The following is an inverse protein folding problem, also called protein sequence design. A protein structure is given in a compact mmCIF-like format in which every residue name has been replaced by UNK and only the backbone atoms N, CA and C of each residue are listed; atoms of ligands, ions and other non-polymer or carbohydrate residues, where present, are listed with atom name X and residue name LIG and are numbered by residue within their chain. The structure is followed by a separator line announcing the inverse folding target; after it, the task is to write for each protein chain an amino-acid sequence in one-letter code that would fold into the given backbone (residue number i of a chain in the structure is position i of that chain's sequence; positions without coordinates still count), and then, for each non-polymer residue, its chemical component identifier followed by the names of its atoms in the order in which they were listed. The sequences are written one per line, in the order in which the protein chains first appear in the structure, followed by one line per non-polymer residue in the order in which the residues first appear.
data_IF_150312418211
#
_entry.id   IF_150312418211
#
_cell.length_a   1.000
_cell.length_b   1.000
_cell.length_c   1.000
_cell.angle_alpha   90.00
_cell.angle_beta   90.00
_cell.angle_gamma   90.00
#
_symmetry.space_group_name_H-M   'P 1'
#
loop_
_entity.id
_entity.type
_entity.pdbx_description
1 polymer ?
#
# COMPACT_ATOMS: atom_id res chain seq x y z
N UNK A 1 -25.50 -10.42 -15.14
CA UNK A 1 -24.48 -10.32 -15.44
C UNK A 1 -23.87 -10.98 -15.09
N UNK A 2 -22.97 -12.01 -16.39
CA UNK A 2 -22.12 -12.66 -15.36
C UNK A 2 -20.87 -12.43 -15.19
N UNK A 3 -20.39 -12.66 -13.79
CA UNK A 3 -18.85 -12.04 -13.52
C UNK A 3 -18.10 -13.63 -13.78
N UNK A 4 -17.06 -13.63 -13.96
CA UNK A 4 -15.77 -14.68 -13.96
C UNK A 4 -14.54 -14.54 -12.78
N UNK A 5 -13.44 -15.11 -12.40
CA UNK A 5 -12.63 -15.20 -12.00
C UNK A 5 -11.52 -15.11 -12.08
N UNK A 6 -10.18 -14.23 -11.50
CA UNK A 6 -9.01 -14.47 -11.80
C UNK A 6 -8.50 -14.75 -10.93
N UNK A 7 -6.86 -15.36 -10.19
CA UNK A 7 -6.27 -15.43 -9.50
C UNK A 7 -5.09 -14.92 -9.70
N UNK A 8 -4.28 -13.90 -8.65
CA UNK A 8 -3.12 -13.04 -9.16
C UNK A 8 -2.28 -13.33 -8.03
N UNK A 9 -1.03 -13.44 -8.31
CA UNK A 9 0.20 -13.23 -7.40
C UNK A 9 0.69 -11.71 -7.84
N UNK A 10 1.15 -10.42 -7.00
CA UNK A 10 1.83 -9.73 -7.07
C UNK A 10 3.16 -9.70 -6.63
N UNK A 11 4.48 -9.70 -7.02
CA UNK A 11 5.77 -10.11 -6.57
C UNK A 11 6.93 -8.89 -6.47
N UNK A 12 6.87 -8.06 -5.03
CA UNK A 12 7.78 -6.95 -5.26
C UNK A 12 9.05 -6.87 -5.87
N UNK A 13 9.23 -6.47 -6.54
CA UNK A 13 10.92 -5.80 -7.47
C UNK A 13 11.31 -4.60 -6.55
N UNK A 14 10.47 -3.61 -6.35
CA UNK A 14 11.04 -2.50 -5.01
C UNK A 14 10.58 -2.98 -3.57
N UNK A 15 11.39 -2.31 -2.82
CA UNK A 15 10.74 -2.59 -1.33
C UNK A 15 9.29 -1.58 -1.33
N UNK A 16 8.18 -2.62 -0.83
CA UNK A 16 6.83 -1.41 -0.55
C UNK A 16 6.88 -0.63 0.55
N UNK A 17 6.50 0.64 0.00
CA UNK A 17 6.40 1.77 1.20
C UNK A 17 4.95 1.51 1.86
N UNK A 18 4.52 1.29 2.95
CA UNK A 18 2.81 1.47 3.41
C UNK A 18 2.73 2.91 3.70
N UNK A 19 1.29 3.40 3.27
CA UNK A 19 0.71 4.96 3.92
C UNK A 19 -0.62 4.19 3.90
N UNK A 20 -1.07 4.51 4.90
CA UNK A 20 -2.71 4.22 5.43
C UNK A 20 -3.53 5.65 5.73
N UNK A 21 -4.02 5.78 5.14
CA UNK A 21 -5.14 6.84 5.41
C UNK A 21 -5.11 7.31 6.88
N UNK A 22 -5.18 6.48 7.59
CA UNK A 22 -5.65 6.46 9.01
C UNK A 22 -5.03 8.10 9.92
N UNK A 23 -3.98 8.25 9.28
CA UNK A 23 -3.38 9.33 10.15
C UNK A 23 -4.10 10.44 8.94
N UNK A 24 -4.95 10.59 8.31
CA UNK A 24 -5.95 11.61 7.83
C UNK A 24 -6.79 12.22 8.54
N UNK A 25 -7.26 10.76 9.34
CA UNK A 25 -8.62 10.96 9.63
C UNK A 25 -8.78 11.51 11.14
N UNK A 26 -9.30 12.69 11.36
CA UNK A 26 -9.11 13.40 12.64
C UNK A 26 -9.83 13.09 14.12
N UNK A 27 -10.61 11.69 13.36
CA UNK A 27 -11.11 11.19 14.40
C UNK A 27 -11.09 9.88 14.78
N UNK A 28 -9.92 9.43 13.77
CA UNK A 28 -9.40 8.04 14.42
C UNK A 28 -7.87 8.26 15.42
N UNK A 29 -8.23 7.32 16.53
CA UNK A 29 -6.98 7.45 17.58
C UNK A 29 -6.13 7.55 17.68
N UNK A 30 -5.67 7.21 16.77
CA UNK A 30 -3.90 7.32 16.07
C UNK A 30 -3.67 8.57 15.92
N UNK A 31 -4.31 9.43 15.11
CA UNK A 31 -4.18 10.63 14.39
C UNK A 31 -3.97 11.55 15.84
N UNK A 32 -5.47 11.60 16.71
CA UNK A 32 -5.52 11.99 17.68
C UNK A 32 -4.43 11.94 18.50
N UNK A 33 -3.64 10.58 18.99
CA UNK A 33 -2.51 10.51 19.83
C UNK A 33 -1.29 11.15 18.82
N UNK A 34 -1.45 11.28 17.61
CA UNK A 34 -0.17 12.32 16.85
C UNK A 34 -0.27 13.89 16.76
N UNK A 35 -1.61 14.15 17.13
CA UNK A 35 -1.67 15.44 17.41
C UNK A 35 -1.38 15.82 18.44
N UNK A 36 -1.79 15.07 19.42
CA UNK A 36 -1.25 15.82 20.83
C UNK A 36 0.36 15.94 21.25
N UNK A 37 1.14 14.94 20.71
CA UNK A 37 2.27 15.15 20.22
C UNK A 37 2.81 16.48 19.57
N UNK A 38 2.35 15.80 18.51
CA UNK A 38 2.63 17.20 17.32
C UNK A 38 2.10 18.67 17.35
N UNK A 39 0.95 18.79 18.45
CA UNK A 39 0.71 20.14 18.90
C UNK A 39 1.76 20.62 20.00
N UNK A 40 3.05 19.84 20.28
CA UNK A 40 4.37 20.78 21.56
C UNK A 40 4.72 21.87 20.98
N UNK A 41 4.90 22.73 21.41
CA UNK A 41 5.50 24.15 21.46
C UNK A 41 6.82 23.76 20.78
N UNK A 42 7.47 23.19 22.11
CA UNK A 42 9.05 22.48 22.23
C UNK A 42 9.07 21.23 22.34
N UNK A 43 9.91 20.37 20.83
CA UNK A 43 9.46 19.06 20.85
C UNK A 43 11.09 18.54 21.99
N UNK A 44 11.03 17.48 22.57
CA UNK A 44 11.72 16.63 23.07
C UNK A 44 12.64 15.54 22.05
N UNK A 45 13.99 14.82 22.22
CA UNK A 45 14.28 13.79 20.95
C UNK A 45 13.20 12.57 21.43
N UNK A 46 13.27 12.35 22.62
CA UNK A 46 11.80 11.39 23.19
C UNK A 46 10.28 11.93 22.37
N UNK A 47 10.00 12.70 22.02
CA UNK A 47 8.98 13.35 21.69
C UNK A 47 8.88 12.66 20.01
N UNK A 48 9.93 13.50 19.25
CA UNK A 48 10.50 12.81 17.77
C UNK A 48 10.25 11.23 17.92
N UNK A 49 11.08 10.51 18.87
CA UNK A 49 10.83 8.80 18.29
C UNK A 49 9.55 8.71 18.64
N UNK A 50 8.55 9.17 19.43
CA UNK A 50 7.16 8.64 19.61
C UNK A 50 6.31 9.80 18.55
N UNK A 51 6.74 10.63 17.62
CA UNK A 51 6.46 10.58 16.49
C UNK A 51 6.01 9.96 15.29
N UNK A 52 7.64 9.33 15.00
CA UNK A 52 8.09 8.16 14.95
C UNK A 52 7.47 7.01 14.26
N UNK A 53 7.02 6.42 15.87
CA UNK A 53 6.28 4.91 16.17
C UNK A 53 4.94 5.32 15.43
N UNK A 54 4.23 6.42 16.39
CA UNK A 54 2.86 6.22 16.24
C UNK A 54 2.80 6.12 14.55
N UNK A 55 3.69 7.33 13.74
CA UNK A 55 3.38 7.41 11.95
C UNK A 55 3.31 5.94 11.42
N UNK A 56 4.65 5.12 12.10
CA UNK A 56 4.92 3.63 11.65
C UNK A 56 3.73 3.29 11.76
N UNK A 57 3.02 2.81 13.27
CA UNK A 57 1.68 2.44 13.14
C UNK A 57 0.76 2.70 12.57
N UNK A 58 0.15 4.12 12.46
CA UNK A 58 -0.38 4.62 11.59
C UNK A 58 0.04 4.89 10.08
N UNK A 59 0.63 4.17 9.87
CA UNK A 59 1.20 4.26 8.78
C UNK A 59 0.86 2.61 7.97
N UNK A 60 0.47 1.66 8.75
CA UNK A 60 0.34 0.20 8.32
C UNK A 60 -0.85 -0.04 7.75
N UNK A 61 -1.24 -0.86 6.67
CA UNK A 61 -2.37 -1.63 5.87
C UNK A 61 -2.25 -2.97 7.10
N UNK A 62 -3.53 -2.84 7.53
CA UNK A 62 -3.82 -4.50 8.65
C UNK A 62 -5.38 -4.55 8.23
N UNK A 63 -5.41 -5.85 7.95
CA UNK A 63 -6.19 -6.14 8.36
C UNK A 63 -6.79 -7.47 9.16
N UNK A 64 -7.80 -7.08 10.19
CA UNK A 64 -7.54 -8.38 11.48
C UNK A 64 -6.05 -7.87 12.11
N UNK A 65 -5.27 -6.78 12.17
CA UNK A 65 -4.36 -7.03 13.17
C UNK A 65 -2.96 -7.60 12.22
N UNK A 66 -3.14 -7.88 10.76
CA UNK A 66 -2.29 -8.80 10.26
C UNK A 66 -1.88 -7.53 8.93
N UNK A 67 -0.80 -7.21 8.30
CA UNK A 67 0.02 -6.29 7.39
C UNK A 67 -1.26 -7.20 6.08
N UNK A 68 -1.28 -5.94 5.34
CA UNK A 68 -2.20 -6.43 4.13
C UNK A 68 -1.97 -5.48 3.06
N UNK A 69 -2.45 -5.83 1.65
CA UNK A 69 -2.72 -4.55 0.58
C UNK A 69 -4.12 -4.37 0.68
N UNK A 70 -4.65 -3.18 0.53
CA UNK A 70 -6.00 -3.16 0.50
C UNK A 70 -6.87 -3.70 -0.61
N UNK A 71 -7.92 -3.45 -1.18
CA UNK A 71 -8.36 -4.43 -2.34
C UNK A 71 -8.28 -3.09 -3.09
N UNK A 72 -8.41 -1.64 -2.36
CA UNK A 72 -8.96 -0.65 -3.19
C UNK A 72 -7.44 0.24 -4.03
N UNK A 73 -6.82 -0.42 -3.04
CA UNK A 73 -4.89 -0.03 -3.74
C UNK A 73 -4.92 -0.89 -4.76
N UNK A 74 -4.96 -2.26 -4.91
CA UNK A 74 -5.05 -2.81 -5.75
C UNK A 74 -5.66 -2.72 -6.87
N UNK A 75 -6.97 -2.04 -6.70
CA UNK A 75 -7.89 -1.63 -7.75
C UNK A 75 -7.41 -0.24 -8.44
N UNK A 76 -6.84 0.25 -7.86
CA UNK A 76 -6.18 1.71 -7.76
C UNK A 76 -4.91 1.41 -8.71
N UNK A 77 -3.99 0.78 -8.59
CA UNK A 77 -2.96 -0.04 -8.99
C UNK A 77 -3.53 0.10 -10.57
N UNK A 78 -3.86 -0.99 -10.86
CA UNK A 78 -4.80 -1.72 -11.72
C UNK A 78 -5.18 -0.17 -13.11
N UNK A 79 -6.43 0.14 -12.26
CA UNK A 79 -7.17 1.65 -13.11
C UNK A 79 -5.86 2.47 -13.75
N UNK A 80 -5.05 2.50 -12.83
CA UNK A 80 -3.81 3.44 -12.83
C UNK A 80 -2.62 3.00 -14.91
N UNK A 81 -2.38 1.42 -14.33
CA UNK A 81 -1.96 0.85 -15.66
C UNK A 81 -2.72 0.98 -16.43
N UNK A 82 -4.07 0.54 -16.58
CA UNK A 82 -5.25 0.45 -17.52
C UNK A 82 -5.36 1.96 -18.63
N UNK A 83 -5.57 3.18 -17.31
CA UNK A 83 -5.25 4.43 -17.88
C UNK A 83 -3.79 4.56 -19.02
N UNK A 84 -2.74 4.01 -19.18
CA UNK A 84 -1.83 4.26 -19.86
C UNK A 84 -1.79 3.88 -21.40
N UNK A 85 -2.68 2.75 -21.32
CA UNK A 85 -3.54 1.76 -22.67
C UNK A 85 -5.08 2.60 -22.88
N UNK A 86 -4.99 3.69 -22.25
CA UNK A 86 -6.35 4.62 -22.91
C UNK A 86 -7.59 3.69 -22.42
N UNK A 87 -8.05 2.73 -21.50
CA UNK A 87 -8.79 1.49 -21.27
C UNK A 87 -9.46 1.78 -19.56
N UNK A 88 -8.58 3.58 -18.59
CA UNK A 88 -8.96 3.40 -17.62
C UNK A 88 -10.70 3.22 -17.19
N UNK A 89 -11.86 3.99 -18.16
CA UNK A 89 -12.75 3.87 -17.52
C UNK A 89 -12.96 2.60 -17.41
N UNK A 90 -12.78 1.63 -19.01
CA UNK A 90 -13.23 -0.01 -18.90
C UNK A 90 -12.62 -0.83 -18.04
N UNK A 91 -11.61 -0.49 -17.08
CA UNK A 91 -11.07 -1.03 -16.17
C UNK A 91 -11.96 -1.15 -15.17
N UNK A 92 -11.63 0.69 -14.37
CA UNK A 92 -12.78 0.82 -13.11
C UNK A 92 -14.18 0.16 -13.43
N UNK A 93 -15.40 0.40 -14.39
CA UNK A 93 -16.05 -1.10 -14.46
C UNK A 93 -16.29 -2.41 -14.19
N UNK A 94 -14.73 -2.70 -14.54
CA UNK A 94 -15.21 -4.59 -15.15
C UNK A 94 -14.24 -5.19 -14.14
N UNK A 95 -13.45 -4.84 -13.17
CA UNK A 95 -12.59 -5.37 -11.96
C UNK A 95 -13.22 -5.10 -10.75
N UNK A 96 -13.52 -6.10 -10.11
CA UNK A 96 -13.51 -5.98 -8.32
C UNK A 96 -12.71 -6.93 -7.54
N UNK A 97 -11.89 -6.06 -6.94
CA UNK A 97 -10.68 -7.42 -6.15
C UNK A 97 -11.54 -7.78 -4.77
N UNK A 98 -11.54 -9.07 -4.45
CA UNK A 98 -11.94 -9.99 -3.52
C UNK A 98 -11.45 -9.42 -1.95
N UNK A 99 -11.65 -8.65 -1.65
CA UNK A 99 -10.96 -8.14 -0.03
C UNK A 99 -9.46 -7.45 -0.26
N UNK A 100 -9.09 -7.14 0.96
CA UNK A 100 -7.56 -7.18 1.35
C UNK A 100 -6.61 -8.38 0.92
N UNK A 101 -5.44 -8.26 0.67
CA UNK A 101 -4.61 -9.55 0.26
C UNK A 101 -3.79 -9.16 1.59
N UNK A 102 -3.91 -10.51 1.65
CA UNK A 102 -2.76 -10.60 2.88
C UNK A 102 -1.20 -10.36 2.42
N UNK A 103 -0.28 -9.49 3.14
CA UNK A 103 1.37 -9.76 2.71
C UNK A 103 2.13 -10.60 3.34
N UNK A 104 3.09 -11.39 2.11
CA UNK A 104 3.96 -12.19 2.46
C UNK A 104 4.86 -11.57 2.43
N UNK A 105 5.92 -11.12 3.52
CA UNK A 105 7.38 -10.82 3.64
C UNK A 105 8.13 -11.71 4.86
N UNK A 106 9.58 -11.47 4.19
CA UNK A 106 10.72 -12.21 5.27
C UNK A 106 10.52 -11.06 6.61
N UNK A 107 10.00 -11.93 8.05
CA UNK A 107 10.33 -10.97 9.13
C UNK A 107 8.86 -11.41 10.16
N UNK A 108 8.53 -10.88 11.33
CA UNK A 108 7.49 -11.12 12.32
C UNK A 108 6.60 -10.77 11.89
N UNK A 109 5.68 -11.29 12.56
CA UNK A 109 4.29 -11.60 12.28
C UNK A 109 3.39 -10.66 13.50
N UNK A 110 4.34 -10.94 14.32
CA UNK A 110 3.49 -9.71 15.48
C UNK A 110 4.36 -8.12 14.97
N UNK A 111 3.35 -7.38 15.43
CA UNK A 111 3.57 -6.01 14.82
C UNK A 111 4.21 -5.33 15.72
N UNK A 112 4.62 -5.53 16.85
CA UNK A 112 5.54 -4.93 17.98
C UNK A 112 6.71 -5.38 17.61
N UNK A 113 6.91 -6.46 17.50
CA UNK A 113 8.06 -7.26 17.16
C UNK A 113 8.69 -6.53 15.71
N UNK A 114 7.53 -6.38 14.38
CA UNK A 114 7.88 -6.03 13.10
C UNK A 114 8.55 -4.33 13.64
N UNK A 115 7.93 -3.77 14.73
CA UNK A 115 8.41 -2.04 14.71
C UNK A 115 9.68 -2.52 15.32
N UNK A 116 10.26 -3.28 15.91
CA UNK A 116 11.14 -3.13 17.26
C UNK A 116 12.53 -3.90 15.67
N UNK A 117 12.25 -4.27 14.81
CA UNK A 117 13.19 -4.10 13.51
C UNK A 117 13.40 -2.99 12.47
N UNK A 118 14.86 -1.73 12.52
CA UNK A 118 15.23 -0.79 11.68
C UNK A 118 14.14 -1.10 10.73
N UNK A 119 15.12 -2.32 9.93
CA UNK A 119 14.81 -2.66 8.37
C UNK A 119 13.46 -2.56 8.18
N UNK A 120 12.32 -2.45 8.80
CA UNK A 120 10.43 -2.42 8.79
C UNK A 120 10.93 -0.98 8.56
N UNK A 121 11.11 0.10 8.91
CA UNK A 121 10.94 1.89 9.18
C UNK A 121 12.02 2.63 7.65
N UNK A 122 11.24 3.21 6.75
CA UNK A 122 12.10 4.28 6.18
C UNK A 122 11.58 5.51 7.16
N UNK A 123 12.91 5.84 7.43
CA UNK A 123 12.50 7.63 8.10
C UNK A 123 13.02 8.46 6.98
N UNK A 124 12.15 9.57 6.37
CA UNK A 124 13.20 10.46 5.33
C UNK A 124 12.61 11.72 5.31
N UNK A 125 13.09 12.95 5.43
CA UNK A 125 12.10 14.38 5.22
C UNK A 125 11.41 14.19 3.92
N UNK A 126 10.10 14.86 4.49
CA UNK A 126 9.29 15.33 3.49
C UNK A 126 8.62 16.63 3.12
N UNK A 127 8.56 17.29 2.29
CA UNK A 127 8.26 18.43 2.16
C UNK A 127 6.89 18.75 2.57
N UNK A 128 6.52 19.37 3.53
CA UNK A 128 4.82 20.10 3.72
C UNK A 128 5.08 21.42 3.29
N UNK A 129 4.11 21.92 2.83
CA UNK A 129 4.45 23.36 2.37
C UNK A 129 5.74 23.79 2.00
N UNK A 130 6.51 25.09 2.92
CA UNK A 130 7.66 25.30 2.58
C UNK A 130 8.32 24.93 3.79
N UNK A 131 7.84 23.81 4.48
CA UNK A 131 8.89 23.09 5.99
C UNK A 131 9.31 21.86 5.40
N UNK A 132 10.37 21.14 5.93
CA UNK A 132 10.49 20.34 6.08
C UNK A 132 10.92 19.20 7.52
N UNK A 133 9.73 18.18 7.15
CA UNK A 133 9.61 17.35 8.19
C UNK A 133 9.80 15.91 7.88
N UNK A 134 10.86 14.94 9.13
CA UNK A 134 10.55 13.63 9.33
C UNK A 134 9.67 13.07 9.36
N UNK A 135 9.51 11.96 8.48
CA UNK A 135 8.84 10.97 8.26
C UNK A 135 9.12 9.92 8.40
N UNK A 136 8.05 9.26 9.33
CA UNK A 136 8.43 7.19 9.35
C UNK A 136 7.68 6.24 8.55
N UNK A 137 7.56 5.31 8.12
CA UNK A 137 6.82 4.91 7.72
C UNK A 137 7.54 3.49 7.45
N UNK A 138 6.29 2.66 7.10
CA UNK A 138 6.25 1.15 6.83
C UNK A 138 7.24 0.67 6.15
N UNK A 139 7.84 -0.42 5.93
CA UNK A 139 8.91 -0.77 4.71
C UNK A 139 8.99 -2.00 4.46
N UNK A 140 8.60 -2.35 3.69
CA UNK A 140 8.61 -4.19 3.38
C UNK A 140 9.78 -3.98 2.34
N UNK A 141 11.30 -4.95 2.53
CA UNK A 141 12.41 -5.27 1.57
C UNK A 141 11.36 -6.07 0.46
N UNK A 142 11.36 -7.46 1.19
CA UNK A 142 10.26 -8.33 -0.09
C UNK A 142 8.91 -8.46 0.24
N UNK A 143 8.08 -8.91 -0.58
CA UNK A 143 7.02 -8.66 -0.22
C UNK A 143 6.32 -9.16 -1.62
N UNK A 144 5.13 -9.68 -1.31
CA UNK A 144 4.31 -10.71 -2.33
C UNK A 144 2.84 -10.59 -1.95
N UNK A 145 2.48 -10.70 -2.67
CA UNK A 145 0.48 -10.45 -2.52
C UNK A 145 -0.22 -11.67 -3.42
N UNK A 146 -1.24 -13.01 -3.23
CA UNK A 146 -2.07 -12.88 -3.81
C UNK A 146 -3.72 -13.01 -3.65
N UNK A 147 -4.05 -12.69 -4.69
CA UNK A 147 -5.10 -12.15 -4.07
C UNK A 147 -6.42 -12.51 -5.38
N UNK A 148 -8.00 -12.72 -5.12
CA UNK A 148 -8.59 -13.02 -6.21
C UNK A 148 -9.42 -11.90 -6.42
N UNK A 149 -9.93 -11.71 -7.95
CA UNK A 149 -10.87 -10.40 -8.42
C UNK A 149 -12.30 -11.24 -9.43
N UNK A 150 -12.76 -10.80 -8.91
CA UNK A 150 -13.89 -10.95 -10.07
C UNK A 150 -13.84 -9.84 -11.35
N UNK A 151 -14.36 -10.52 -12.55
CA UNK A 151 -14.15 -8.91 -13.38
C UNK A 151 -15.31 -9.76 -14.33
N UNK A 152 -15.98 -8.21 -15.24
CA UNK A 152 -16.87 -9.03 -16.66
C UNK A 152 -16.20 -9.38 -17.86
N UNK A 153 -16.28 -10.26 -17.99
CA UNK A 153 -15.79 -11.02 -19.65
C UNK A 153 -16.22 -9.99 -20.75
N UNK A 154 -17.54 -8.96 -20.76
CA UNK A 154 -17.82 -8.23 -22.09
C UNK A 154 -16.59 -7.18 -21.77
N UNK A 155 -16.00 -6.98 -20.78
CA UNK A 155 -14.59 -5.47 -21.04
C UNK A 155 -13.75 -5.94 -20.75
N UNK A 156 -13.03 -7.12 -19.88
CA UNK A 156 -11.93 -7.65 -19.54
C UNK A 156 -11.56 -9.63 -19.27
N UNK A 157 -10.62 -9.24 -19.81
CA UNK A 157 -9.73 -11.10 -20.22
C UNK A 157 -9.02 -11.27 -19.29
N UNK A 158 -8.63 -12.33 -18.77
CA UNK A 158 -7.37 -12.40 -17.98
C UNK A 158 -6.09 -12.31 -18.13
N UNK A 159 -5.57 -12.67 -19.94
CA UNK A 159 -4.46 -11.85 -20.61
C UNK A 159 -4.59 -10.20 -20.18
N UNK A 160 -5.66 -9.98 -20.68
CA UNK A 160 -5.55 -8.19 -20.59
C UNK A 160 -5.58 -7.70 -19.18
N UNK A 161 -5.91 -8.27 -18.51
CA UNK A 161 -5.91 -8.20 -16.94
C UNK A 161 -3.90 -8.15 -16.27
N UNK A 162 -3.73 -9.36 -16.69
CA UNK A 162 -2.65 -9.80 -16.24
C UNK A 162 -1.67 -8.19 -16.98
N UNK A 163 -2.09 -8.01 -18.32
CA UNK A 163 -0.92 -7.16 -19.22
C UNK A 163 -0.71 -5.70 -18.61
N UNK A 164 -2.44 -5.16 -17.99
CA UNK A 164 -2.71 -4.21 -17.35
C UNK A 164 -2.02 -4.06 -15.61
N UNK A 165 -1.67 -5.27 -14.99
CA UNK A 165 -1.16 -5.45 -13.95
C UNK A 165 0.51 -5.32 -14.12
N UNK A 166 0.92 -5.46 -15.26
CA UNK A 166 2.28 -5.61 -15.46
C UNK A 166 2.86 -4.42 -16.03
N UNK A 167 1.86 -3.46 -16.58
CA UNK A 167 2.01 -2.09 -17.22
C UNK A 167 2.00 -1.25 -15.68
N UNK A 168 1.39 -1.46 -14.73
CA UNK A 168 1.09 -0.86 -13.21
C UNK A 168 2.06 -1.01 -12.57
N UNK A 169 2.50 -2.34 -12.40
CA UNK A 169 3.98 -2.49 -11.40
C UNK A 169 5.06 -1.63 -12.34
N UNK A 170 5.38 -1.84 -13.47
CA UNK A 170 6.45 -1.36 -14.10
C UNK A 170 6.40 0.22 -13.95
N UNK A 171 5.07 1.12 -13.94
CA UNK A 171 5.41 2.72 -14.10
C UNK A 171 4.51 3.36 -13.10
N UNK A 172 4.16 2.49 -12.30
CA UNK A 172 3.93 3.04 -11.34
C UNK A 172 3.92 2.11 -9.97
N UNK A 173 3.37 0.64 -9.63
CA UNK A 173 3.47 0.40 -8.51
C UNK A 173 2.22 0.60 -7.14
N UNK A 174 2.31 -0.20 -6.11
CA UNK A 174 1.36 -0.21 -4.92
C UNK A 174 2.36 0.92 -3.67
N UNK A 175 1.59 1.50 -3.05
CA UNK A 175 2.21 2.05 -2.04
C UNK A 175 2.05 3.83 -1.91
N UNK A 176 3.41 4.25 -1.25
CA UNK A 176 3.49 5.70 -1.35
C UNK A 176 4.99 5.57 -2.36
N UNK A 177 5.01 7.19 -2.24
CA UNK A 177 6.71 7.05 -2.89
C UNK A 177 6.73 6.78 -4.86
N UNK A 178 6.01 6.06 -4.74
CA UNK A 178 5.97 5.52 -6.51
C UNK A 178 6.17 6.04 -7.35
N UNK A 179 6.83 6.14 -8.66
CA UNK A 179 7.22 4.71 -8.62
C UNK A 179 8.96 4.05 -8.10
N UNK A 180 9.11 4.78 -7.11
CA UNK A 180 10.79 4.47 -6.32
C UNK A 180 10.33 3.39 -5.73
N UNK A 181 9.24 3.21 -5.02
CA UNK A 181 8.81 1.72 -4.15
C UNK A 181 7.48 0.94 -4.52
N UNK A 182 7.32 -0.10 -4.06
CA UNK A 182 6.47 -0.75 -4.48
C UNK A 182 6.17 -1.29 -6.05
N UNK A 183 7.06 -1.09 -6.64
CA UNK A 183 7.26 -1.46 -8.16
C UNK A 183 6.96 -3.45 -8.13
N UNK A 184 6.22 -3.92 -8.98
CA UNK A 184 6.43 -5.68 -8.67
C UNK A 184 6.01 -6.17 -10.30
N UNK A 185 6.20 -7.66 -10.42
CA UNK A 185 5.64 -8.40 -11.35
C UNK A 185 4.35 -9.17 -11.25
N UNK A 186 3.72 -9.13 -12.26
CA UNK A 186 2.48 -9.82 -12.01
C UNK A 186 2.62 -11.55 -12.38
N UNK A 187 2.17 -12.62 -11.66
CA UNK A 187 2.11 -13.80 -12.12
C UNK A 187 0.48 -14.35 -11.88
N UNK A 188 -0.09 -15.53 -13.06
CA UNK A 188 -1.40 -15.92 -12.96
C UNK A 188 -1.36 -16.52 -12.16
N UNK A 189 -2.16 -16.89 -11.30
CA UNK A 189 -2.47 -18.41 -10.45
C UNK A 189 -3.19 -19.44 -11.51
N UNK A 190 -3.37 -20.80 -11.60
CA UNK A 190 -4.09 -21.31 -12.07
C UNK A 190 -5.18 -22.20 -11.24
#
# INVERSE_FOLDING_TARGET
MVSDFVSLRLIGIRPLLMHAGRLCDPLDPISRELARITGKRLKTASDHREIARIEWFGGLWLTDGVPCIPAEAIEAAFIAGAKMQRRGKQAAAGIEVDGPARLFYDGPQDIDELWKQERFRLRAPVRVGTARTMRTRPRFDTWNVDFRASYLPSLLSPPLIADIFAASGFARGLGDWRPKFGRFRVECLD
#
